data_IF_959778190794
#
_entry.id   IF_959778190794
#
_cell.length_a   1.000
_cell.length_b   1.000
_cell.length_c   1.000
_cell.angle_alpha   90.00
_cell.angle_beta   90.00
_cell.angle_gamma   90.00
#
_symmetry.space_group_name_H-M   'P 1'
#
loop_
_entity.id
_entity.type
_entity.pdbx_description
1 polymer ?
#
# COMPACT_ATOMS: atom_id res chain seq x y z
N UNK A 1 40.55 8.11 20.19
CA UNK A 1 39.28 8.36 21.16
C UNK A 1 37.75 8.57 20.23
N UNK A 2 38.32 9.72 19.57
CA UNK A 2 37.18 10.63 19.01
C UNK A 2 36.54 9.28 17.64
N UNK A 3 37.90 8.26 16.52
CA UNK A 3 37.39 7.20 15.87
C UNK A 3 36.35 6.44 16.30
N UNK A 4 36.79 5.97 17.52
CA UNK A 4 35.67 4.84 17.92
C UNK A 4 34.26 5.82 17.90
N UNK A 5 34.35 6.72 18.44
CA UNK A 5 32.96 7.82 18.36
C UNK A 5 32.26 7.89 17.60
N UNK A 6 32.95 8.28 16.40
CA UNK A 6 32.70 8.85 15.31
C UNK A 6 31.72 7.37 14.33
N UNK A 7 33.04 6.17 14.96
CA UNK A 7 32.43 5.01 13.97
C UNK A 7 30.95 4.59 14.46
N UNK A 8 31.10 4.40 16.01
CA UNK A 8 29.49 3.91 16.93
C UNK A 8 28.31 5.01 16.43
N UNK A 9 28.15 6.16 16.35
CA UNK A 9 27.72 6.80 15.94
C UNK A 9 27.52 7.08 14.84
N UNK A 10 28.34 6.95 13.69
CA UNK A 10 27.74 6.78 12.01
C UNK A 10 27.02 4.89 11.84
N UNK A 11 27.52 4.16 12.73
CA UNK A 11 27.08 2.55 12.98
C UNK A 11 25.40 2.83 13.07
N UNK A 12 25.41 3.20 14.10
CA UNK A 12 24.27 3.80 15.07
C UNK A 12 22.89 4.80 14.14
N UNK A 13 23.44 5.78 13.41
CA UNK A 13 22.63 6.28 12.95
C UNK A 13 22.14 5.38 11.52
N UNK A 14 23.02 4.84 10.93
CA UNK A 14 22.75 3.81 10.05
C UNK A 14 21.71 2.76 10.27
N UNK A 15 22.01 2.03 11.93
CA UNK A 15 21.11 1.20 12.28
C UNK A 15 19.37 1.77 12.70
N UNK A 16 19.47 2.84 13.11
CA UNK A 16 18.18 3.34 13.38
C UNK A 16 17.44 3.78 11.93
N UNK A 17 17.78 3.64 11.42
CA UNK A 17 16.62 3.88 9.67
C UNK A 17 16.39 2.62 9.65
N UNK A 18 16.74 0.92 10.16
CA UNK A 18 15.51 -0.29 9.98
C UNK A 18 14.54 0.11 10.94
N UNK A 19 14.07 0.50 11.94
CA UNK A 19 13.15 1.20 12.62
C UNK A 19 12.23 1.43 11.94
N UNK A 20 12.68 2.72 10.96
CA UNK A 20 12.07 3.71 10.28
C UNK A 20 11.09 3.04 9.05
N UNK A 21 12.29 2.03 8.40
CA UNK A 21 11.98 1.73 7.01
C UNK A 21 10.85 0.24 7.42
N UNK A 22 10.73 -0.15 8.79
CA UNK A 22 9.97 -1.18 9.05
C UNK A 22 8.78 -0.57 9.02
N UNK A 23 8.19 0.63 9.97
CA UNK A 23 7.43 1.47 9.76
C UNK A 23 6.81 1.74 8.52
N UNK A 24 7.59 2.63 7.46
CA UNK A 24 6.79 2.88 6.51
C UNK A 24 6.86 1.65 6.03
N UNK A 25 7.19 0.21 5.79
CA UNK A 25 7.12 -0.61 5.14
C UNK A 25 5.39 -1.15 5.66
N UNK A 26 5.27 -1.33 6.75
CA UNK A 26 4.12 -1.49 7.50
C UNK A 26 2.63 -0.38 7.00
N UNK A 27 3.44 0.82 6.26
CA UNK A 27 2.50 1.76 5.86
C UNK A 27 1.60 1.62 4.59
N UNK A 28 2.62 1.53 3.83
CA UNK A 28 2.77 0.92 2.40
C UNK A 28 1.57 -0.66 2.18
N UNK A 29 1.71 -1.45 3.70
CA UNK A 29 1.26 -2.69 3.35
C UNK A 29 1.89 -4.31 3.32
N UNK A 30 3.17 -3.91 2.75
CA UNK A 30 4.03 -4.61 2.37
C UNK A 30 4.35 -5.69 3.55
N UNK A 31 4.40 -5.09 5.10
CA UNK A 31 4.93 -5.78 6.28
C UNK A 31 3.47 -5.67 7.11
N UNK A 32 3.21 -6.55 7.78
CA UNK A 32 2.11 -6.38 8.94
C UNK A 32 2.78 -6.04 9.94
N UNK A 33 2.28 -5.76 11.22
CA UNK A 33 2.68 -5.80 12.76
C UNK A 33 2.83 -6.92 13.29
N UNK A 34 1.82 -8.32 12.91
CA UNK A 34 1.68 -9.70 13.29
C UNK A 34 3.10 -10.19 12.84
N UNK A 35 3.54 -9.74 11.25
CA UNK A 35 4.59 -10.55 10.96
C UNK A 35 6.28 -10.62 12.11
N UNK A 36 6.05 -8.94 11.83
CA UNK A 36 7.11 -8.25 12.60
C UNK A 36 7.12 -8.85 13.64
N UNK A 37 6.44 -8.60 14.90
CA UNK A 37 5.89 -9.65 16.00
C UNK A 37 6.16 -10.96 16.03
N UNK A 38 5.56 -11.97 14.90
CA UNK A 38 6.36 -13.31 15.40
C UNK A 38 7.48 -13.69 15.18
N UNK A 39 8.32 -12.39 14.19
CA UNK A 39 9.89 -12.72 14.09
C UNK A 39 11.14 -12.04 15.37
N UNK A 40 10.68 -11.59 15.73
CA UNK A 40 11.15 -10.41 16.82
C UNK A 40 11.99 -10.89 17.41
N UNK A 41 12.02 -12.22 17.56
CA UNK A 41 13.31 -13.09 18.38
C UNK A 41 14.76 -13.29 17.53
N UNK A 42 13.90 -13.18 15.37
CA UNK A 42 15.31 -12.97 14.27
C UNK A 42 15.82 -11.60 14.31
N UNK A 43 14.91 -10.78 14.82
CA UNK A 43 15.39 -9.33 14.79
C UNK A 43 16.36 -8.71 16.06
N UNK A 44 15.95 -9.67 17.14
CA UNK A 44 17.28 -8.84 17.95
C UNK A 44 18.29 -9.68 18.27
N UNK A 45 18.55 -10.98 17.70
CA UNK A 45 19.70 -11.64 17.34
C UNK A 45 20.13 -11.16 16.33
N UNK A 46 19.55 -11.05 14.63
CA UNK A 46 19.92 -9.89 14.12
C UNK A 46 20.61 -8.58 14.63
N UNK A 47 19.83 -7.46 15.55
CA UNK A 47 20.43 -6.30 16.10
C UNK A 47 21.66 -7.14 17.04
N UNK A 48 21.64 -7.65 17.90
CA UNK A 48 22.70 -8.23 18.03
C UNK A 48 24.37 -8.75 17.45
N UNK A 49 24.06 -9.35 16.28
CA UNK A 49 25.09 -9.89 15.63
C UNK A 49 25.94 -8.60 15.14
N UNK A 50 24.74 -7.75 14.91
CA UNK A 50 25.34 -6.35 13.83
C UNK A 50 25.57 -5.74 15.21
N UNK A 51 25.33 -5.64 16.01
CA UNK A 51 26.15 -4.47 17.07
C UNK A 51 27.66 -5.52 17.74
N UNK A 52 27.37 -6.95 17.69
CA UNK A 52 29.08 -7.39 17.44
C UNK A 52 29.90 -7.27 16.58
N UNK A 53 29.48 -7.04 15.13
CA UNK A 53 30.00 -6.73 13.99
C UNK A 53 30.77 -4.89 14.36
N UNK A 54 29.63 -4.06 14.91
CA UNK A 54 30.14 -2.61 15.10
C UNK A 54 31.18 -2.27 16.39
N UNK A 55 31.07 -3.15 17.11
CA UNK A 55 31.73 -3.09 18.27
C UNK A 55 33.09 -4.08 18.56
N UNK A 56 34.27 -2.69 18.49
CA UNK A 56 36.03 -3.56 18.24
C UNK A 56 36.22 -4.26 19.68
N UNK A 57 35.42 -4.78 20.26
CA UNK A 57 36.12 -5.23 22.06
C UNK A 57 35.04 -6.13 21.87
N UNK A 58 34.15 -6.62 21.29
CA UNK A 58 32.79 -8.06 21.76
C UNK A 58 32.57 -8.07 22.99
N UNK A 59 32.97 -7.30 24.00
CA UNK A 59 32.26 -6.97 25.15
C UNK A 59 30.58 -7.16 24.88
N UNK A 60 29.98 -8.11 25.96
CA UNK A 60 28.56 -8.42 25.72
C UNK A 60 27.56 -7.08 26.14
N UNK A 61 28.68 -5.97 27.47
CA UNK A 61 27.73 -5.05 27.87
C UNK A 61 28.22 -4.01 26.67
N UNK A 62 29.05 -3.64 26.32
CA UNK A 62 28.94 -2.67 25.04
C UNK A 62 28.23 -3.03 23.98
N UNK A 63 27.91 -4.09 23.80
CA UNK A 63 27.04 -4.86 22.37
C UNK A 63 25.74 -4.31 22.75
N UNK A 64 25.35 -4.86 24.22
CA UNK A 64 23.71 -4.59 24.66
C UNK A 64 23.56 -2.90 24.72
N UNK A 65 24.92 -2.19 25.10
CA UNK A 65 24.25 -0.53 24.85
C UNK A 65 24.14 -0.70 23.84
N UNK A 66 24.50 -1.00 22.46
CA UNK A 66 24.44 -0.60 21.33
C UNK A 66 23.13 -0.95 20.66
N UNK A 67 23.23 -2.24 20.47
CA UNK A 67 21.59 -3.11 20.26
C UNK A 67 20.42 -3.21 21.26
N UNK A 68 20.37 -2.80 22.69
CA UNK A 68 19.61 -2.05 23.37
C UNK A 68 18.21 -1.18 23.04
N UNK A 69 19.01 -0.34 22.43
CA UNK A 69 18.39 1.29 22.12
C UNK A 69 17.58 0.77 20.71
N UNK A 70 18.18 -0.14 20.14
CA UNK A 70 17.98 -0.20 18.98
C UNK A 70 16.66 -1.45 18.78
N UNK A 71 17.02 -1.73 19.24
CA UNK A 71 15.65 -3.12 19.65
C UNK A 71 14.54 -2.73 20.48
N UNK A 72 14.62 -1.70 21.31
CA UNK A 72 13.74 -0.48 22.05
C UNK A 72 12.58 0.05 20.84
N UNK A 73 13.84 0.64 19.94
CA UNK A 73 13.18 1.16 18.76
C UNK A 73 12.56 0.43 18.49
N UNK A 74 13.00 -1.20 17.71
CA UNK A 74 12.27 -1.97 16.89
C UNK A 74 10.62 -2.73 17.67
N UNK A 75 10.74 -2.94 19.22
CA UNK A 75 8.94 -2.73 19.66
C UNK A 75 8.37 -1.65 19.13
N UNK A 76 9.18 -0.17 19.71
CA UNK A 76 8.30 0.66 19.25
C UNK A 76 7.86 0.97 17.79
N UNK A 77 8.28 0.64 17.27
CA UNK A 77 7.84 0.32 15.49
C UNK A 77 6.52 -1.01 15.54
N UNK A 78 7.12 -1.86 15.51
CA UNK A 78 6.15 -3.10 15.74
C UNK A 78 4.44 -2.79 16.83
N UNK A 79 5.06 -2.16 17.91
CA UNK A 79 3.71 -1.39 18.52
C UNK A 79 2.66 -0.65 17.86
N UNK A 80 3.79 0.50 17.37
CA UNK A 80 2.91 1.53 15.95
C UNK A 80 2.54 0.68 14.43
N UNK A 81 3.27 -0.22 13.98
CA UNK A 81 2.45 -0.89 12.84
C UNK A 81 0.85 -1.94 13.40
N UNK A 82 1.01 -2.88 14.88
CA UNK A 82 -0.02 -3.23 15.14
C UNK A 82 -1.06 -2.04 15.20
N UNK A 83 -0.72 -1.16 15.56
CA UNK A 83 -1.63 -0.09 16.03
C UNK A 83 -2.45 0.39 14.77
N UNK A 84 -1.46 0.94 13.71
CA UNK A 84 -2.05 0.91 12.46
C UNK A 84 -2.94 -0.21 11.75
N UNK A 85 -2.23 -1.27 11.63
CA UNK A 85 -2.93 -2.71 11.22
C UNK A 85 -4.50 -2.36 11.99
N UNK A 86 -4.37 -2.09 12.90
CA UNK A 86 -5.42 -2.29 13.91
C UNK A 86 -6.77 -1.52 13.48
N UNK A 87 -5.95 0.20 13.34
CA UNK A 87 -7.11 1.21 12.51
C UNK A 87 -7.50 0.94 11.49
N UNK A 88 -6.78 0.38 10.31
CA UNK A 88 -6.79 0.25 9.04
C UNK A 88 -8.21 -0.93 9.05
N UNK A 89 -8.18 -2.20 9.85
CA UNK A 89 -8.92 -3.30 10.07
C UNK A 89 -10.12 -2.46 10.26
N UNK A 90 -10.08 -1.73 10.84
CA UNK A 90 -11.53 -1.14 11.66
C UNK A 90 -12.57 -0.30 10.57
N UNK A 91 -11.28 0.28 9.65
CA UNK A 91 -12.17 1.16 8.78
C UNK A 91 -12.29 0.13 6.92
N UNK A 92 -12.06 -0.93 7.13
CA UNK A 92 -12.18 -1.75 5.92
C UNK A 92 -13.52 -2.78 6.40
N UNK A 93 -14.43 -2.56 5.14
CA UNK A 93 -15.84 -3.33 5.45
C UNK A 93 -15.49 -4.19 4.87
N UNK A 94 -14.66 -4.82 4.33
CA UNK A 94 -14.20 -6.20 3.63
C UNK A 94 -12.74 -6.59 4.34
N UNK A 95 -12.25 -6.38 5.69
CA UNK A 95 -11.10 -7.19 6.30
C UNK A 95 -11.54 -8.39 7.13
N UNK A 96 -13.03 -8.89 6.91
CA UNK A 96 -13.17 -10.30 7.33
C UNK A 96 -12.87 -10.97 6.41
N UNK A 97 -13.17 -10.42 4.81
CA UNK A 97 -13.12 -11.05 3.49
C UNK A 97 -11.59 -11.75 3.29
N UNK A 98 -11.92 -13.54 2.90
CA UNK A 98 -10.91 -14.37 2.63
C UNK A 98 -10.23 -13.32 0.77
N UNK A 99 -9.15 -13.49 0.90
CA UNK A 99 -8.64 -12.80 -0.68
C UNK A 99 -9.02 -13.37 -1.58
N UNK A 100 -10.12 -14.56 -1.84
CA UNK A 100 -10.75 -15.34 -2.65
C UNK A 100 -12.12 -15.34 -2.56
N UNK A 101 -13.03 -14.48 -1.22
CA UNK A 101 -14.15 -14.15 -1.26
C UNK A 101 -14.46 -12.97 -1.94
N UNK A 102 -15.60 -12.87 -2.81
CA UNK A 102 -16.17 -11.85 -3.54
C UNK A 102 -16.93 -10.85 -2.28
N UNK A 103 -16.33 -8.97 -2.46
CA UNK A 103 -17.44 -8.54 -1.50
C UNK A 103 -18.48 -7.96 -1.82
N UNK A 104 -19.63 -7.74 -0.94
CA UNK A 104 -20.49 -7.61 -1.31
C UNK A 104 -20.71 -5.97 -1.66
N UNK A 105 -21.38 -6.47 -2.93
CA UNK A 105 -21.10 -4.73 -3.20
C UNK A 105 -22.61 -3.96 -2.99
N UNK A 106 -22.27 -3.33 -2.96
CA UNK A 106 -23.61 -2.31 -2.56
C UNK A 106 -24.13 -1.87 -3.95
N UNK A 107 -25.39 -2.10 -3.93
CA UNK A 107 -26.37 -2.23 -4.77
C UNK A 107 -27.36 -1.09 -4.74
N UNK A 108 -27.08 -0.26 -3.80
CA UNK A 108 -28.29 0.90 -3.76
C UNK A 108 -28.11 1.93 -5.28
N UNK A 109 -29.11 1.93 -5.62
CA UNK A 109 -28.84 3.14 -6.83
C UNK A 109 -28.69 4.28 -6.30
N UNK A 110 -27.35 4.84 -6.70
CA UNK A 110 -27.34 6.09 -6.09
C UNK A 110 -27.67 7.05 -7.40
N UNK A 111 -28.57 8.17 -6.87
CA UNK A 111 -29.22 9.14 -8.36
C UNK A 111 -28.10 9.41 -8.93
N UNK A 112 -28.44 9.15 -10.28
CA UNK A 112 -27.51 9.10 -11.44
C UNK A 112 -27.67 11.16 -11.32
N UNK A 113 -26.60 11.66 -11.51
CA UNK A 113 -26.36 13.12 -11.18
C UNK A 113 -26.86 14.32 -12.95
N UNK A 114 -26.75 15.05 -12.43
CA UNK A 114 -27.48 16.13 -13.62
C UNK A 114 -26.63 15.86 -15.11
N UNK A 115 -27.07 15.64 -16.24
CA UNK A 115 -26.42 15.28 -17.53
C UNK A 115 -25.43 16.48 -17.22
N UNK A 116 -24.35 16.35 -17.38
CA UNK A 116 -23.29 16.99 -17.44
C UNK A 116 -23.36 16.68 -19.37
N UNK A 117 -24.18 17.98 -20.04
CA UNK A 117 -23.97 18.07 -21.38
C UNK A 117 -22.36 18.50 -21.85
N UNK A 118 -21.66 17.35 -22.42
CA UNK A 118 -20.19 17.66 -22.68
C UNK A 118 -20.54 18.46 -23.90
N UNK A 119 -20.44 20.04 -23.57
CA UNK A 119 -20.38 20.85 -24.68
C UNK A 119 -18.56 20.49 -25.24
N UNK A 120 -19.88 19.88 -26.74
CA UNK A 120 -19.28 19.46 -27.49
C UNK A 120 -18.03 20.67 -28.13
N UNK A 121 -16.67 20.80 -28.05
CA UNK A 121 -15.29 21.93 -28.59
C UNK A 121 -15.31 21.35 -29.58
N UNK A 122 -16.48 21.92 -30.73
CA UNK A 122 -16.37 22.58 -32.08
C UNK A 122 -16.64 21.14 -33.23
N UNK A 123 -16.77 21.63 -34.24
CA UNK A 123 -18.18 20.82 -35.31
C UNK A 123 -16.59 20.88 -36.52
N UNK A 124 -17.63 20.09 -36.89
CA UNK A 124 -17.64 19.87 -38.20
C UNK A 124 -17.36 18.44 -39.21
N UNK A 125 -18.28 17.44 -39.07
CA UNK A 125 -19.28 16.09 -40.26
C UNK A 125 -18.85 17.36 -41.42
N UNK A 126 -18.37 17.32 -42.70
CA UNK A 126 -18.58 17.90 -43.66
C UNK A 126 -19.81 16.61 -44.74
N UNK A 127 -21.02 18.19 -45.08
CA UNK A 127 -21.61 17.76 -45.89
C UNK A 127 -22.29 16.57 -46.28
N UNK A 128 -23.07 15.86 -45.43
CA UNK A 128 -24.22 15.26 -45.95
C UNK A 128 -25.94 15.88 -46.60
N UNK A 129 -25.17 15.80 -47.91
CA UNK A 129 -25.99 16.92 -49.08
C UNK A 129 -27.58 16.73 -48.50
N UNK A 130 -28.52 17.42 -48.78
CA UNK A 130 -29.90 17.65 -49.37
C UNK A 130 -30.34 16.65 -49.69
N UNK A 131 -31.81 16.53 -48.91
CA UNK A 131 -32.75 15.30 -49.45
C UNK A 131 -33.18 15.87 -50.59
N UNK A 132 -33.55 15.38 -51.41
CA UNK A 132 -34.49 15.31 -52.67
C UNK A 132 -34.99 14.14 -52.50
N UNK A 133 -36.44 14.24 -52.15
CA UNK A 133 -37.25 13.15 -52.11
C UNK A 133 -38.05 12.73 -53.26
N UNK A 134 -37.41 11.89 -54.10
CA UNK A 134 -38.67 10.93 -54.83
C UNK A 134 -38.09 9.47 -55.67
N UNK A 135 -38.99 9.03 -54.74
CA UNK A 135 -38.83 7.62 -55.71
C UNK A 135 -39.65 6.75 -55.09
N UNK A 136 -40.47 5.49 -55.28
CA UNK A 136 -40.63 4.33 -54.51
C UNK A 136 -39.95 3.00 -54.75
N UNK A 137 -39.17 2.23 -53.69
CA UNK A 137 -38.52 1.52 -53.49
C UNK A 137 -37.79 0.49 -52.09
N UNK A 138 -38.85 -0.37 -52.09
CA UNK A 138 -38.20 -1.74 -50.87
C UNK A 138 -36.84 -1.17 -50.19
N UNK A 139 -36.61 -1.55 -49.06
CA UNK A 139 -36.38 -2.72 -47.89
C UNK A 139 -35.98 -2.63 -46.66
N UNK A 140 -37.31 -3.35 -46.24
CA UNK A 140 -36.94 -3.74 -45.02
C UNK A 140 -35.95 -4.81 -44.70
N UNK A 141 -34.77 -4.41 -44.11
CA UNK A 141 -34.12 -5.87 -43.85
C UNK A 141 -34.14 -5.65 -41.78
N UNK A 142 -34.93 -7.23 -41.30
CA UNK A 142 -34.82 -7.49 -40.04
C UNK A 142 -33.71 -7.43 -39.28
N UNK A 143 -33.31 -7.64 -37.89
CA UNK A 143 -32.88 -8.69 -36.84
C UNK A 143 -32.44 -8.23 -35.58
N UNK A 144 -33.17 -8.52 -35.06
CA UNK A 144 -32.95 -8.36 -33.58
C UNK A 144 -33.23 -9.61 -33.01
N UNK A 145 -32.75 -10.32 -33.20
CA UNK A 145 -33.08 -12.64 -33.16
C UNK A 145 -32.11 -12.20 -31.41
N UNK A 146 -33.60 -13.18 -30.75
CA UNK A 146 -33.15 -14.18 -29.59
C UNK A 146 -31.85 -14.20 -29.19
N UNK A 147 -31.25 -14.04 -27.91
CA UNK A 147 -30.05 -15.12 -27.83
C UNK A 147 -30.29 -15.41 -26.55
N UNK A 148 -30.69 -16.89 -26.29
CA UNK A 148 -30.63 -17.67 -25.13
C UNK A 148 -29.75 -18.06 -24.97
#
# INVERSE_FOLDING_TARGET
>A
YLDLLVRMVIVFGIAFELPLLLIALNMTGVVTGKRMLGWWRGMIVGLTAFAAIATPGGEPVSMLLLAGPLGVLYFIAVGFSLLNDKRRNRNNPDAELSDDEASDLDLTPEPIGSVENVSGSRPALPGQASGEADGPGSHRLNGYDDVT
#
